data_IF_648964870979
#
_entry.id   IF_648964870979
#
_cell.length_a   1.000
_cell.length_b   1.000
_cell.length_c   1.000
_cell.angle_alpha   90.00
_cell.angle_beta   90.00
_cell.angle_gamma   90.00
#
_symmetry.space_group_name_H-M   'P 1'
#
loop_
_entity.id
_entity.type
_entity.pdbx_description
1 polymer ?
#
# COMPACT_ATOMS: atom_id res chain seq x y z
N UNK A 1 15.70 -5.28 4.96
CA UNK A 1 15.07 -6.50 5.10
C UNK A 1 14.04 -6.87 4.48
N UNK A 2 12.51 -6.41 5.14
CA UNK A 2 11.58 -7.04 4.86
C UNK A 2 11.05 -7.10 3.20
N UNK A 3 11.11 -5.94 2.32
CA UNK A 3 11.16 -5.90 0.81
C UNK A 3 11.60 -6.96 0.30
N UNK A 4 13.13 -7.10 1.09
CA UNK A 4 13.54 -8.29 0.12
C UNK A 4 13.49 -9.96 0.43
N UNK A 5 12.76 -9.91 1.57
CA UNK A 5 11.62 -11.27 1.88
C UNK A 5 10.30 -11.33 1.25
N UNK A 6 9.92 -10.47 0.73
CA UNK A 6 8.87 -9.90 0.06
C UNK A 6 8.73 -10.44 -1.70
N UNK A 7 9.45 -9.87 -1.81
CA UNK A 7 9.93 -10.63 -3.33
C UNK A 7 10.67 -11.62 -3.74
N UNK A 8 11.49 -12.01 -2.97
CA UNK A 8 11.40 -13.35 -2.93
C UNK A 8 10.18 -14.34 -2.66
N UNK A 9 9.25 -14.42 -1.59
CA UNK A 9 8.25 -14.69 -1.85
C UNK A 9 7.14 -14.80 -2.87
N UNK A 10 7.17 -13.61 -3.64
CA UNK A 10 6.62 -13.55 -4.95
C UNK A 10 6.94 -14.38 -6.07
N UNK A 11 8.79 -14.17 -6.14
CA UNK A 11 9.23 -15.04 -6.95
C UNK A 11 9.32 -16.53 -7.43
N UNK A 12 8.39 -17.12 -5.88
CA UNK A 12 8.32 -18.03 -5.92
C UNK A 12 7.61 -19.13 -6.45
N UNK A 13 6.51 -18.05 -7.65
CA UNK A 13 5.70 -18.53 -8.20
C UNK A 13 5.87 -17.75 -9.39
N UNK A 14 5.94 -18.48 -11.05
CA UNK A 14 5.97 -18.27 -11.77
C UNK A 14 5.10 -16.63 -12.40
N UNK A 15 3.77 -17.33 -12.33
CA UNK A 15 2.35 -16.22 -12.49
C UNK A 15 2.49 -15.03 -11.35
N UNK A 16 2.38 -15.33 -10.35
CA UNK A 16 2.42 -14.13 -9.53
C UNK A 16 4.06 -13.24 -9.70
N UNK A 17 5.46 -13.54 -10.48
CA UNK A 17 6.62 -12.97 -10.51
C UNK A 17 5.98 -12.51 -12.28
N UNK A 18 5.48 -13.11 -12.85
CA UNK A 18 4.97 -12.74 -14.57
C UNK A 18 3.62 -11.29 -14.29
N UNK A 19 3.17 -11.23 -13.47
CA UNK A 19 1.94 -10.16 -13.08
C UNK A 19 2.82 -9.14 -12.51
N UNK A 20 3.75 -8.88 -11.56
CA UNK A 20 4.28 -8.01 -10.94
C UNK A 20 5.00 -7.49 -11.92
N UNK A 21 5.59 -7.97 -12.93
CA UNK A 21 6.88 -7.53 -13.81
C UNK A 21 6.22 -6.94 -14.93
N UNK A 22 4.71 -7.37 -15.47
CA UNK A 22 3.98 -6.87 -16.19
C UNK A 22 3.66 -5.33 -16.11
N UNK A 23 2.92 -5.33 -14.52
CA UNK A 23 2.70 -4.48 -13.86
C UNK A 23 3.75 -3.57 -13.53
N UNK A 24 4.76 -3.63 -13.15
CA UNK A 24 5.90 -2.84 -13.64
C UNK A 24 6.31 -2.51 -14.80
N UNK A 25 6.08 -2.59 -15.86
CA UNK A 25 6.05 -2.72 -17.33
C UNK A 25 5.14 -1.52 -17.74
N UNK A 26 3.90 -1.37 -17.08
CA UNK A 26 3.17 -0.87 -17.73
C UNK A 26 2.48 0.28 -16.67
N UNK A 27 3.07 0.48 -15.66
CA UNK A 27 3.28 1.76 -14.72
C UNK A 27 4.47 2.71 -15.02
N UNK A 28 5.96 2.19 -15.22
CA UNK A 28 7.23 2.37 -15.15
C UNK A 28 7.77 2.57 -16.40
N UNK A 29 7.42 1.54 -17.76
CA UNK A 29 7.82 1.36 -19.28
C UNK A 29 8.91 0.95 -19.22
N UNK A 30 9.58 0.15 -17.55
CA UNK A 30 10.53 -1.04 -17.65
C UNK A 30 10.21 -1.90 -16.45
N UNK A 31 10.48 -3.59 -17.16
CA UNK A 31 10.08 -4.21 -15.62
C UNK A 31 11.33 -4.41 -14.91
N UNK A 32 12.24 -4.01 -15.72
CA UNK A 32 13.36 -4.11 -14.62
C UNK A 32 13.42 -3.66 -13.40
N UNK A 33 12.64 -2.22 -13.18
CA UNK A 33 12.89 -1.52 -12.38
C UNK A 33 12.10 -2.09 -10.92
N UNK A 34 11.47 -3.31 -11.02
CA UNK A 34 11.09 -4.59 -9.96
C UNK A 34 12.02 -4.97 -9.13
N UNK A 35 13.27 -5.22 -10.41
CA UNK A 35 14.91 -5.63 -9.33
C UNK A 35 15.48 -4.67 -8.80
N UNK A 36 15.36 -3.17 -9.22
CA UNK A 36 15.95 -2.23 -8.52
C UNK A 36 15.55 -1.57 -7.14
N UNK A 37 14.10 -1.59 -7.47
CA UNK A 37 13.26 -1.45 -6.11
C UNK A 37 13.97 -1.40 -4.46
N UNK A 38 14.55 -2.99 -4.63
CA UNK A 38 15.58 -3.37 -3.37
C UNK A 38 16.57 -2.44 -3.05
N UNK A 39 17.34 -1.91 -3.76
CA UNK A 39 18.43 -1.37 -3.98
C UNK A 39 17.78 0.52 -3.63
N UNK A 40 16.88 0.88 -4.34
CA UNK A 40 16.18 1.98 -3.54
C UNK A 40 15.46 2.35 -2.52
N UNK A 41 14.73 1.35 -2.13
CA UNK A 41 14.32 1.02 -0.40
C UNK A 41 15.42 1.34 0.51
N UNK A 42 16.75 0.59 -0.19
CA UNK A 42 17.64 0.70 1.01
C UNK A 42 18.39 1.85 0.98
N UNK A 43 18.72 2.42 0.11
CA UNK A 43 19.01 3.71 -0.22
C UNK A 43 18.41 5.36 0.24
N UNK A 44 16.86 5.19 -0.04
CA UNK A 44 16.40 6.28 1.25
C UNK A 44 16.76 6.14 2.46
N UNK A 45 16.65 7.63 2.72
CA UNK A 45 17.29 8.56 4.25
C UNK A 45 15.78 8.92 3.98
N UNK A 46 15.89 9.10 5.68
CA UNK A 46 14.80 9.37 6.81
C UNK A 46 14.06 10.83 5.78
N UNK A 47 15.31 12.09 5.87
CA UNK A 47 15.10 13.46 5.31
C UNK A 47 14.35 13.05 3.65
N UNK A 48 14.25 12.17 3.31
CA UNK A 48 13.81 12.09 1.98
C UNK A 48 12.05 11.62 2.17
N UNK A 49 12.04 10.70 3.30
CA UNK A 49 10.78 10.77 3.50
C UNK A 49 9.92 11.43 4.14
N UNK A 50 10.96 12.19 4.58
CA UNK A 50 9.96 13.18 5.69
C UNK A 50 9.54 14.28 4.95
N UNK A 51 10.30 15.04 3.64
CA UNK A 51 10.08 15.72 2.42
C UNK A 51 9.22 15.57 1.54
N UNK A 52 8.90 13.99 1.59
CA UNK A 52 7.66 13.51 0.49
C UNK A 52 6.74 13.79 1.32
N UNK A 53 6.67 13.50 2.78
CA UNK A 53 5.27 12.86 3.36
C UNK A 53 4.93 14.65 3.72
N UNK A 54 5.74 15.68 3.78
CA UNK A 54 5.37 17.15 3.65
C UNK A 54 4.68 17.38 2.23
N UNK A 55 5.44 17.16 1.05
CA UNK A 55 4.53 16.70 0.06
C UNK A 55 3.08 16.97 -0.22
N UNK A 56 2.87 15.84 0.14
CA UNK A 56 2.14 14.73 -0.29
C UNK A 56 0.57 14.64 0.56
N UNK A 57 1.08 14.59 2.15
CA UNK A 57 0.09 14.91 3.46
C UNK A 57 -0.26 16.05 3.88
N UNK A 58 -1.26 16.80 2.78
CA UNK A 58 -1.22 17.87 3.12
C UNK A 58 -2.50 17.89 3.59
N UNK A 59 -3.27 18.94 4.76
CA UNK A 59 -4.67 18.86 5.49
C UNK A 59 -5.55 19.08 4.60
N UNK A 60 -4.95 19.81 3.55
CA UNK A 60 -6.67 20.77 2.79
C UNK A 60 -6.89 19.90 1.63
N UNK A 61 -6.17 18.46 1.58
CA UNK A 61 -6.69 17.89 0.40
C UNK A 61 -6.86 16.27 1.07
N UNK A 62 -6.85 16.18 2.44
CA UNK A 62 -7.48 15.25 3.51
C UNK A 62 -9.50 15.14 3.39
N UNK A 63 -9.07 13.83 2.50
CA UNK A 63 -10.65 13.32 2.58
C UNK A 63 -11.07 12.04 3.65
N UNK A 64 -11.88 11.94 4.43
CA UNK A 64 -12.33 11.10 5.52
C UNK A 64 -13.58 10.07 5.30
N UNK A 65 -13.38 8.95 5.56
CA UNK A 65 -14.65 7.93 5.04
C UNK A 65 -15.00 7.31 6.15
N UNK A 66 -16.09 7.32 7.14
CA UNK A 66 -16.23 6.26 8.20
C UNK A 66 -17.83 5.82 8.22
N UNK A 67 -17.37 4.47 8.09
CA UNK A 67 -18.84 3.90 8.15
C UNK A 67 -19.27 3.42 9.21
N UNK A 68 -20.24 4.21 9.66
CA UNK A 68 -21.16 3.95 10.58
C UNK A 68 -22.11 2.98 10.44
N UNK A 69 -22.35 2.23 11.49
CA UNK A 69 -23.67 0.99 11.68
C UNK A 69 -24.44 1.62 12.34
N UNK A 70 -26.26 1.56 11.71
CA UNK A 70 -27.11 1.72 12.72
C UNK A 70 -27.16 1.44 13.98
N UNK A 71 -27.28 2.04 15.15
CA UNK A 71 -27.37 1.51 17.13
C UNK A 71 -28.57 0.38 16.22
N UNK A 72 -28.45 -0.74 16.95
CA UNK A 72 -29.56 -1.79 16.84
C UNK A 72 -30.47 -1.03 17.65
N UNK A 73 -32.31 -1.46 17.23
CA UNK A 73 -33.06 -0.86 17.94
C UNK A 73 -33.11 -2.08 18.79
N UNK A 74 -32.58 -1.48 20.45
CA UNK A 74 -32.94 -2.44 21.84
C UNK A 74 -34.54 -2.56 21.81
N UNK A 75 -35.00 -3.93 21.35
CA UNK A 75 -36.21 -4.00 21.83
C UNK A 75 -37.20 -3.37 23.29
N UNK A 76 -36.87 -2.74 23.11
CA UNK A 76 -37.86 -1.88 24.23
C UNK A 76 -38.92 -2.20 24.32
N UNK A 77 -40.00 -3.86 24.75
CA UNK A 77 -41.57 -3.93 24.56
C UNK A 77 -41.68 -5.44 24.70
N UNK A 78 -41.41 -5.88 26.17
CA UNK A 78 -42.19 -6.79 26.93
C UNK A 78 -42.64 -5.92 28.02
N UNK A 79 -43.82 -5.74 28.52
CA UNK A 79 -44.89 -6.35 28.51
C UNK A 79 -45.61 -7.08 29.66
N UNK A 80 -46.28 -6.63 30.32
CA UNK A 80 -46.57 -6.67 32.04
C UNK A 80 -46.93 -7.83 32.62
#
# INVERSE_FOLDING_TARGET
MRTRAQKIGIAESNSSLALELAQTQEIMGDWREWFRDIERVQALKVDDLTRAMGKTLVKSNRTVGMIVHAASETSAGGGR
#
